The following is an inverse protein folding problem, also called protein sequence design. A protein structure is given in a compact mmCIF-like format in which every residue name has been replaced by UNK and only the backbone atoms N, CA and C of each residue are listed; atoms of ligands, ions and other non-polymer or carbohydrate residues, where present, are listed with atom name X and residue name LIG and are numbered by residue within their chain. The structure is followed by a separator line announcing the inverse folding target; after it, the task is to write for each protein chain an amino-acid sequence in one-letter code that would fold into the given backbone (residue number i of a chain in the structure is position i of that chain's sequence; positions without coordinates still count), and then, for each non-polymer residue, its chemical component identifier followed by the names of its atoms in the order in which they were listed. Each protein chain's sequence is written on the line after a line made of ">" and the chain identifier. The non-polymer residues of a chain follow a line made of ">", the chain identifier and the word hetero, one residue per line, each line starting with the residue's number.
data_IF_405681749533
#
_entry.id   IF_405681749533
#
_cell.length_a   1.000
_cell.length_b   1.000
_cell.length_c   1.000
_cell.angle_alpha   90.00
_cell.angle_beta   90.00
_cell.angle_gamma   90.00
#
_symmetry.space_group_name_H-M   'P 1'
#
loop_
_entity.id
_entity.type
_entity.pdbx_description
1 polymer ?
#
# COMPACT_ATOMS: atom_id res chain seq x y z
N UNK A 1 -13.52 -49.44 45.47
CA UNK A 1 -13.20 -48.82 44.22
C UNK A 1 -13.86 -47.65 43.99
N UNK A 2 -13.01 -46.36 44.32
CA UNK A 2 -13.54 -45.64 44.07
C UNK A 2 -13.93 -44.56 42.29
N UNK A 3 -15.05 -44.29 42.45
CA UNK A 3 -15.20 -43.93 41.28
C UNK A 3 -14.21 -41.84 40.90
N UNK A 4 -13.69 -42.55 39.42
CA UNK A 4 -12.97 -41.35 38.42
C UNK A 4 -13.66 -40.23 38.22
N UNK A 5 -13.08 -39.13 38.94
CA UNK A 5 -13.87 -37.73 38.31
C UNK A 5 -13.53 -37.23 37.14
N UNK A 6 -15.07 -37.55 36.19
CA UNK A 6 -14.69 -37.53 34.88
C UNK A 6 -14.39 -35.59 34.44
N UNK A 7 -13.51 -35.72 33.34
CA UNK A 7 -12.69 -34.12 32.79
C UNK A 7 -14.24 -33.63 32.27
N UNK A 8 -14.49 -32.61 33.10
CA UNK A 8 -15.60 -31.18 32.08
C UNK A 8 -14.97 -30.93 31.19
N UNK A 9 -15.58 -30.80 29.79
CA UNK A 9 -14.81 -30.25 28.60
C UNK A 9 -15.01 -28.50 28.91
N UNK A 10 -13.81 -28.68 29.06
CA UNK A 10 -13.08 -27.23 28.89
C UNK A 10 -13.27 -27.19 27.32
N UNK A 11 -14.22 -25.89 27.55
CA UNK A 11 -14.68 -25.03 26.05
C UNK A 11 -13.90 -23.66 26.16
N UNK A 12 -13.02 -24.43 25.24
CA UNK A 12 -11.75 -22.97 25.04
C UNK A 12 -12.39 -21.90 24.59
N UNK A 13 -12.13 -20.51 25.09
CA UNK A 13 -12.78 -19.33 24.44
C UNK A 13 -13.17 -19.52 22.98
N UNK A 14 -13.71 -19.14 22.35
CA UNK A 14 -13.48 -19.09 20.84
C UNK A 14 -13.33 -17.51 20.78
N UNK A 15 -11.85 -17.62 20.13
CA UNK A 15 -11.44 -16.23 19.85
C UNK A 15 -12.40 -15.03 19.06
N UNK A 16 -13.03 -14.03 19.96
CA UNK A 16 -13.63 -12.99 19.40
C UNK A 16 -13.51 -12.84 17.88
N UNK A 17 -14.47 -13.42 17.19
CA UNK A 17 -14.48 -12.92 15.58
C UNK A 17 -14.45 -11.42 15.73
N UNK A 18 -13.64 -10.93 14.53
CA UNK A 18 -13.78 -9.14 13.90
C UNK A 18 -14.84 -8.67 14.10
N UNK A 19 -14.99 -7.68 13.93
CA UNK A 19 -16.71 -6.98 13.45
C UNK A 19 -16.80 -7.19 12.07
N UNK A 20 -18.16 -7.60 11.70
CA UNK A 20 -18.51 -7.72 10.19
C UNK A 20 -18.52 -6.41 9.53
N UNK A 21 -17.58 -6.02 8.18
CA UNK A 21 -17.37 -5.42 7.54
C UNK A 21 -19.04 -5.10 6.29
N UNK A 22 -19.16 -3.68 6.20
CA UNK A 22 -19.87 -3.45 5.17
C UNK A 22 -19.55 -4.16 3.39
N UNK A 23 -18.34 -3.95 3.55
CA UNK A 23 -17.63 -4.50 2.21
C UNK A 23 -17.11 -5.82 2.41
N UNK A 24 -17.23 -6.88 3.64
CA UNK A 24 -16.61 -8.07 3.62
C UNK A 24 -16.70 -9.24 2.48
N UNK A 25 -17.35 -9.19 1.47
CA UNK A 25 -17.48 -9.95 -0.11
C UNK A 25 -16.31 -9.50 -0.87
N UNK A 26 -16.53 -8.08 -0.69
CA UNK A 26 -15.62 -7.39 -1.92
C UNK A 26 -13.71 -7.84 -1.60
N UNK A 27 -13.71 -7.05 -0.13
CA UNK A 27 -12.38 -7.28 0.48
C UNK A 27 -11.72 -8.88 0.66
N UNK A 28 -12.68 -9.93 0.57
CA UNK A 28 -12.16 -11.29 0.91
C UNK A 28 -11.87 -11.28 -0.72
N UNK A 29 -12.71 -11.09 -1.78
CA UNK A 29 -12.54 -11.45 -3.05
C UNK A 29 -10.99 -10.77 -2.92
N UNK A 30 -10.62 -9.49 -3.06
CA UNK A 30 -9.63 -9.03 -3.08
C UNK A 30 -8.42 -9.41 -2.67
N UNK A 31 -8.74 -10.14 -1.13
CA UNK A 31 -6.97 -10.74 -0.52
C UNK A 31 -6.87 -12.09 -1.09
N UNK A 32 -8.05 -12.75 -1.86
CA UNK A 32 -7.71 -13.48 -2.47
C UNK A 32 -7.13 -13.85 -3.72
N UNK A 33 -7.19 -12.85 -4.60
CA UNK A 33 -6.30 -12.25 -6.10
C UNK A 33 -5.22 -11.61 -5.47
N UNK A 34 -5.40 -11.03 -4.40
CA UNK A 34 -3.53 -10.50 -4.14
C UNK A 34 -3.26 -11.31 -3.54
N UNK A 35 -3.37 -12.55 -2.65
CA UNK A 35 -2.83 -13.37 -2.31
C UNK A 35 -1.50 -12.77 -1.24
N UNK A 36 -1.32 -13.98 -0.29
CA UNK A 36 -0.10 -14.29 0.59
C UNK A 36 -0.37 -13.58 2.04
N UNK A 37 -2.40 -13.12 2.30
CA UNK A 37 -3.04 -13.12 3.22
C UNK A 37 -3.26 -13.83 4.09
N UNK A 38 -3.10 -15.24 3.96
CA UNK A 38 -3.80 -16.64 4.44
C UNK A 38 -4.70 -16.73 3.56
N UNK A 39 -5.94 -17.92 4.14
CA UNK A 39 -6.54 -18.72 3.68
C UNK A 39 -7.87 -17.28 3.93
N UNK A 40 -8.84 -17.41 3.00
CA UNK A 40 -10.33 -16.60 3.17
C UNK A 40 -10.85 -17.59 1.95
N UNK A 41 -12.60 -17.29 2.91
CA UNK A 41 -13.61 -17.90 1.90
C UNK A 41 -14.56 -16.85 1.59
N UNK A 42 -14.95 -16.92 0.23
CA UNK A 42 -15.93 -15.72 -0.54
C UNK A 42 -16.94 -16.09 0.10
N UNK A 43 -17.45 -15.77 1.11
CA UNK A 43 -18.64 -15.57 1.39
C UNK A 43 -19.65 -14.55 1.97
N UNK A 44 -19.18 -13.32 2.13
CA UNK A 44 -19.44 -11.95 3.06
C UNK A 44 -19.67 -12.33 4.48
N UNK A 45 -18.94 -13.08 4.98
CA UNK A 45 -19.37 -13.31 6.30
C UNK A 45 -17.95 -13.59 7.14
N UNK A 46 -18.08 -12.62 8.31
CA UNK A 46 -16.64 -12.72 8.96
C UNK A 46 -16.48 -13.64 9.64
N UNK A 47 -15.40 -14.56 8.99
CA UNK A 47 -14.91 -15.63 10.24
C UNK A 47 -13.38 -15.30 10.97
N UNK A 48 -12.56 -16.37 11.52
CA UNK A 48 -11.55 -15.68 12.54
C UNK A 48 -10.75 -15.91 11.43
N UNK A 49 -10.45 -16.95 10.24
CA UNK A 49 -9.29 -16.66 9.04
C UNK A 49 -9.77 -14.92 8.44
N UNK A 50 -10.79 -14.69 7.91
CA UNK A 50 -10.70 -13.55 7.86
C UNK A 50 -10.93 -12.41 8.57
N UNK A 51 -10.55 -12.57 9.47
CA UNK A 51 -10.41 -11.64 10.40
C UNK A 51 -8.78 -11.44 10.75
N UNK A 52 -8.13 -12.60 10.50
CA UNK A 52 -6.34 -12.78 10.58
C UNK A 52 -5.77 -11.97 9.40
N UNK A 53 -6.54 -12.78 8.37
CA UNK A 53 -6.26 -12.49 7.22
C UNK A 53 -6.32 -10.50 6.69
N UNK A 54 -7.37 -9.67 6.89
CA UNK A 54 -7.66 -8.59 6.84
C UNK A 54 -7.26 -7.69 7.87
N UNK A 55 -6.67 -8.35 8.82
CA UNK A 55 -5.80 -7.56 9.59
C UNK A 55 -4.00 -7.51 8.84
N UNK A 56 -3.41 -8.81 9.11
CA UNK A 56 -2.71 -8.87 8.14
C UNK A 56 -2.63 -7.71 6.80
N UNK A 57 -3.21 -7.83 5.92
CA UNK A 57 -3.30 -6.62 4.87
C UNK A 57 -3.81 -5.56 5.52
N UNK A 58 -4.23 -4.96 6.24
CA UNK A 58 -4.36 -3.49 6.97
C UNK A 58 -3.01 -3.18 8.19
N UNK A 59 -1.97 -4.30 9.12
CA UNK A 59 -0.95 -4.24 8.94
C UNK A 59 0.18 -3.57 7.92
N UNK A 60 -0.02 -4.43 6.34
CA UNK A 60 1.20 -4.14 5.53
C UNK A 60 0.66 -2.85 5.05
N UNK A 61 -0.48 -2.10 5.18
CA UNK A 61 -0.81 -1.26 3.96
C UNK A 61 -0.96 -0.10 5.55
N UNK A 62 -0.66 0.26 6.61
CA UNK A 62 -0.90 0.87 7.32
C UNK A 62 -2.17 1.29 7.96
N UNK A 63 -3.04 0.70 7.69
CA UNK A 63 -4.80 0.86 7.92
C UNK A 63 -4.86 1.19 9.30
N UNK A 64 -5.17 1.99 9.70
CA UNK A 64 -5.73 2.29 10.86
C UNK A 64 -7.05 2.09 11.50
N UNK A 65 -7.82 2.00 12.33
CA UNK A 65 -6.98 1.14 13.27
C UNK A 65 -6.94 -0.49 12.36
N UNK A 66 -6.27 -1.67 13.15
CA UNK A 66 -6.10 -2.66 12.46
C UNK A 66 -7.20 -3.54 13.56
N UNK A 67 -8.07 -3.24 13.15
CA UNK A 67 -9.27 -3.97 13.43
C UNK A 67 -9.52 -5.28 12.78
N UNK A 68 -9.46 -5.91 12.19
CA UNK A 68 -9.88 -6.42 10.66
C UNK A 68 -11.59 -7.05 10.12
N UNK A 69 -11.98 -5.56 10.27
CA UNK A 69 -12.99 -5.46 9.93
C UNK A 69 -12.74 -5.08 8.01
N UNK A 70 -13.83 -5.15 7.37
CA UNK A 70 -13.77 -5.18 5.84
C UNK A 70 -14.53 -3.51 5.76
N UNK A 71 -13.88 -2.49 6.53
CA UNK A 71 -14.48 -0.95 6.39
C UNK A 71 -14.45 -0.54 5.02
N UNK A 72 -14.29 1.21 5.22
CA UNK A 72 -14.72 1.77 3.52
C UNK A 72 -12.99 1.83 3.26
N UNK A 73 -12.20 1.89 4.36
CA UNK A 73 -11.21 2.14 3.60
C UNK A 73 -9.86 0.81 3.19
N UNK A 74 -10.17 -0.50 4.27
CA UNK A 74 -9.73 -1.65 3.68
C UNK A 74 -10.16 -1.83 2.39
N UNK A 75 -11.45 -1.94 1.97
CA UNK A 75 -12.16 -1.91 0.86
C UNK A 75 -11.63 -1.28 -0.15
N UNK A 76 -11.25 0.47 -0.36
CA UNK A 76 -10.89 1.42 -0.99
C UNK A 76 -9.19 0.91 -1.34
N UNK A 77 -8.53 0.52 -0.22
CA UNK A 77 -6.97 0.13 -0.75
C UNK A 77 -7.10 -1.03 -1.42
N UNK A 78 -7.81 -1.94 -0.95
CA UNK A 78 -7.81 -3.27 -1.83
C UNK A 78 -8.14 -3.55 -3.21
N UNK A 79 -9.07 -2.98 -3.51
CA UNK A 79 -10.00 -2.53 -4.46
C UNK A 79 -8.76 -1.82 -6.15
N UNK A 80 -8.08 -0.68 -4.87
CA UNK A 80 -7.00 -0.04 -5.70
C UNK A 80 -5.62 -1.07 -6.06
N UNK A 81 -5.25 -1.84 -5.31
CA UNK A 81 -4.41 -2.67 -5.20
C UNK A 81 -5.10 -3.83 -6.35
N UNK A 82 -5.94 -4.38 -6.39
CA UNK A 82 -6.58 -5.53 -7.11
C UNK A 82 -6.58 -4.28 -8.82
N UNK A 83 -7.14 -3.51 -8.74
CA UNK A 83 -7.01 -2.43 -10.07
C UNK A 83 -5.74 -2.02 -10.64
N UNK A 84 -4.56 -1.77 -10.04
CA UNK A 84 -3.45 -1.83 -10.43
C UNK A 84 -2.96 -2.67 -11.40
N UNK A 85 -2.78 -2.47 -12.47
CA UNK A 85 -2.26 -3.02 -13.88
C UNK A 85 -0.75 -3.07 -14.24
N UNK A 86 -0.08 -3.84 -13.98
CA UNK A 86 1.40 -3.47 -14.26
C UNK A 86 1.55 -3.17 -15.50
N UNK A 87 1.20 -3.90 -16.45
CA UNK A 87 1.79 -3.62 -17.97
C UNK A 87 1.28 -2.66 -18.02
N UNK A 88 0.38 -1.65 -17.64
CA UNK A 88 -0.20 0.04 -18.03
C UNK A 88 1.30 0.75 -17.75
N UNK A 89 2.33 0.04 -17.45
CA UNK A 89 3.72 0.86 -17.15
C UNK A 89 3.91 1.10 -18.68
N UNK A 90 3.62 0.29 -19.07
CA UNK A 90 5.06 -0.46 -20.67
C UNK A 90 6.14 -0.34 -19.77
N UNK A 91 7.02 -0.67 -18.72
CA UNK A 91 7.99 -0.96 -18.76
C UNK A 91 8.70 -1.97 -19.40
N UNK A 92 9.93 -1.77 -20.11
CA UNK A 92 11.03 -2.88 -20.62
C UNK A 92 11.95 -3.93 -20.17
N UNK A 93 12.22 -4.02 -20.63
CA UNK A 93 13.69 -5.05 -19.57
C UNK A 93 14.16 -4.23 -18.57
N UNK A 94 14.35 -2.85 -18.21
CA UNK A 94 14.99 -2.12 -17.53
C UNK A 94 14.19 -2.19 -16.17
N UNK A 95 15.03 -1.58 -14.77
CA UNK A 95 14.69 -1.33 -14.00
C UNK A 95 13.46 -0.51 -13.54
N UNK A 96 12.64 -0.35 -13.53
CA UNK A 96 11.59 1.16 -13.75
C UNK A 96 10.70 1.08 -12.82
N UNK A 97 10.60 2.28 -11.77
CA UNK A 97 9.45 2.95 -10.85
C UNK A 97 8.16 2.86 -11.74
N UNK A 98 7.71 2.62 -11.55
CA UNK A 98 5.81 2.70 -12.23
C UNK A 98 5.33 3.38 -10.77
N UNK A 99 4.27 5.07 -11.31
CA UNK A 99 3.05 5.47 -10.78
C UNK A 99 2.29 5.52 -11.24
N UNK A 100 0.92 4.79 -10.47
CA UNK A 100 -0.21 5.14 -11.35
C UNK A 100 -1.17 5.50 -10.49
N UNK A 101 -0.95 7.20 -11.27
CA UNK A 101 -1.93 7.83 -10.02
C UNK A 101 -3.19 7.75 -10.17
N UNK A 102 -4.18 7.25 -10.84
CA UNK A 102 -5.56 6.65 -10.72
C UNK A 102 -5.56 5.98 -9.59
N UNK A 103 -4.62 5.12 -9.44
CA UNK A 103 -5.12 3.77 -8.02
C UNK A 103 -4.59 4.12 -7.18
N UNK A 104 -3.27 5.18 -6.93
CA UNK A 104 -2.62 5.96 -6.24
C UNK A 104 -2.37 4.54 -5.42
N UNK A 105 -1.33 3.95 -6.62
CA UNK A 105 -0.86 2.93 -6.28
C UNK A 105 1.24 3.10 -7.17
N UNK A 106 1.90 2.34 -6.51
CA UNK A 106 3.50 2.36 -7.24
C UNK A 106 3.95 0.73 -7.23
N UNK A 107 4.55 0.71 -7.92
CA UNK A 107 4.98 -0.70 -8.07
C UNK A 107 6.94 -0.49 -8.85
N UNK A 108 7.64 -1.55 -8.79
CA UNK A 108 9.00 -1.77 -8.99
C UNK A 108 8.94 -3.09 -10.36
N UNK A 109 9.24 -2.74 -11.59
CA UNK A 109 9.73 -3.67 -12.71
C UNK A 109 10.48 -3.83 -12.94
N UNK A 110 11.23 -4.89 -13.31
CA UNK A 110 12.17 -5.49 -13.79
C UNK A 110 12.68 -6.25 -15.03
N UNK A 111 12.58 -6.51 -16.30
CA UNK A 111 12.75 -7.86 -16.97
C UNK A 111 11.06 -7.84 -17.49
N UNK A 112 10.52 -6.79 -17.24
CA UNK A 112 9.17 -7.19 -17.80
C UNK A 112 7.92 -7.57 -16.40
N UNK A 113 8.84 -7.80 -15.47
CA UNK A 113 8.06 -8.59 -14.22
C UNK A 113 8.18 -7.35 -12.62
N UNK A 114 6.78 -7.05 -11.93
CA UNK A 114 6.66 -6.78 -11.09
C UNK A 114 7.83 -7.77 -9.94
N UNK A 115 8.78 -6.91 -9.73
CA UNK A 115 9.85 -7.32 -8.59
C UNK A 115 9.53 -6.94 -7.41
N UNK A 116 8.61 -5.72 -7.16
CA UNK A 116 7.88 -5.14 -5.73
C UNK A 116 6.83 -4.59 -5.86
N UNK A 117 5.65 -4.51 -4.73
CA UNK A 117 4.68 -3.82 -5.06
C UNK A 117 3.37 -4.87 -5.79
N UNK A 118 2.08 -4.23 -6.25
CA UNK A 118 1.89 -3.24 -5.92
C UNK A 118 1.55 -2.58 -4.23
N UNK A 119 1.90 -1.47 -4.13
CA UNK A 119 1.70 -0.74 -3.01
C UNK A 119 0.94 0.47 -2.95
N UNK A 120 0.94 1.02 -1.97
CA UNK A 120 -0.10 2.35 -1.76
C UNK A 120 1.36 3.61 -1.90
N UNK A 121 0.34 4.39 -2.31
CA UNK A 121 1.14 6.13 -2.21
C UNK A 121 0.10 7.15 -2.25
N UNK A 122 0.75 8.26 -1.82
CA UNK A 122 0.06 9.44 -1.80
C UNK A 122 0.35 10.75 -2.65
N UNK A 123 0.25 10.72 -3.35
CA UNK A 123 1.08 11.53 -4.58
C UNK A 123 0.02 13.26 -4.92
N UNK A 124 0.58 13.82 -5.23
CA UNK A 124 0.08 15.39 -5.13
C UNK A 124 -1.17 15.80 -5.56
N UNK A 125 -1.85 16.78 -4.05
CA UNK A 125 -3.30 16.77 -4.27
C UNK A 125 -3.34 17.73 -5.14
N UNK A 126 -4.86 18.28 -4.75
CA UNK A 126 -5.43 19.40 -5.99
C UNK A 126 -4.26 20.13 -5.72
N UNK A 127 -4.01 21.44 -6.52
CA UNK A 127 -3.00 22.35 -6.96
C UNK A 127 -1.65 22.32 -7.12
N UNK A 128 -0.97 20.76 -6.59
CA UNK A 128 -0.48 20.61 -6.81
C UNK A 128 0.18 19.07 -7.45
N UNK A 129 -0.06 19.10 -8.41
CA UNK A 129 -0.65 17.62 -9.42
C UNK A 129 1.09 16.84 -9.25
N UNK A 130 0.96 15.52 -9.47
CA UNK A 130 2.50 15.00 -9.79
C UNK A 130 2.29 15.18 -11.04
N UNK A 131 3.31 15.77 -12.01
CA UNK A 131 3.20 15.81 -13.30
C UNK A 131 3.91 13.99 -14.22
N UNK A 132 3.30 13.80 -15.12
CA UNK A 132 2.69 12.41 -15.92
C UNK A 132 4.16 12.16 -17.09
N UNK A 133 4.73 11.70 -16.91
CA UNK A 133 6.13 11.59 -17.99
C UNK A 133 6.82 10.13 -17.37
N UNK A 134 7.84 10.10 -18.14
CA UNK A 134 9.02 9.13 -18.31
C UNK A 134 10.40 9.83 -17.96
N UNK A 135 10.71 9.53 -16.71
CA UNK A 135 12.10 10.23 -15.93
C UNK A 135 12.91 9.27 -15.61
N UNK A 136 13.86 9.83 -14.53
CA UNK A 136 15.06 9.28 -14.29
C UNK A 136 15.72 9.23 -12.62
N UNK A 137 15.63 8.80 -11.78
CA UNK A 137 15.83 9.21 -10.53
C UNK A 137 17.41 10.09 -10.49
N UNK A 138 17.39 11.21 -10.35
CA UNK A 138 18.22 12.35 -10.94
C UNK A 138 19.55 12.22 -9.13
N UNK A 139 18.98 12.13 -8.10
CA UNK A 139 19.92 12.44 -7.04
C UNK A 139 19.21 11.38 -5.90
N UNK A 140 19.17 11.44 -5.22
CA UNK A 140 19.29 10.80 -4.05
C UNK A 140 19.91 11.32 -2.29
N UNK A 141 19.18 11.69 -1.31
CA UNK A 141 19.88 11.64 -0.03
C UNK A 141 19.04 10.66 1.22
N UNK A 142 19.65 10.73 2.02
CA UNK A 142 19.01 9.84 3.33
C UNK A 142 17.98 10.84 3.91
N UNK A 143 18.36 12.15 4.01
CA UNK A 143 17.56 12.62 4.77
C UNK A 143 17.41 14.15 3.69
N UNK A 144 16.68 14.45 3.47
CA UNK A 144 16.95 15.85 2.35
C UNK A 144 15.47 17.01 3.37
N UNK A 145 16.14 18.34 3.47
CA UNK A 145 15.19 19.20 3.84
C UNK A 145 13.70 19.90 2.67
N UNK A 146 13.19 19.72 3.12
CA UNK A 146 12.01 20.66 1.96
C UNK A 146 12.11 22.29 2.46
N UNK A 147 12.47 23.00 2.33
CA UNK A 147 12.58 24.42 2.42
C UNK A 147 11.03 25.06 2.37
N UNK A 148 10.10 24.20 1.54
CA UNK A 148 8.96 25.33 1.52
C UNK A 148 7.99 24.61 2.04
N UNK A 149 8.63 23.24 3.11
CA UNK A 149 7.41 22.73 3.83
C UNK A 149 8.35 22.89 5.31
N UNK A 150 9.18 23.49 5.41
CA UNK A 150 10.19 23.05 6.43
C UNK A 150 9.81 21.54 7.44
N UNK A 151 10.38 20.54 6.25
CA UNK A 151 9.88 18.95 6.92
C UNK A 151 11.32 18.18 6.39
N UNK A 152 12.07 17.04 7.16
CA UNK A 152 12.97 16.54 6.69
C UNK A 152 12.28 15.22 5.71
N UNK A 153 12.23 14.98 4.25
CA UNK A 153 12.22 14.11 3.49
C UNK A 153 13.00 12.86 3.90
N UNK A 154 12.98 11.68 5.13
CA UNK A 154 13.80 10.29 4.70
C UNK A 154 13.77 9.99 3.51
N UNK A 155 14.68 8.78 3.16
CA UNK A 155 15.05 8.44 1.80
C UNK A 155 14.77 8.97 0.33
N UNK A 156 14.71 10.64 0.44
CA UNK A 156 14.31 11.14 -0.50
C UNK A 156 15.39 10.78 -1.79
N UNK A 157 14.58 10.56 -3.18
CA UNK A 157 14.66 9.95 -4.83
C UNK A 157 13.93 11.45 -5.28
N UNK A 158 15.11 11.79 -6.24
CA UNK A 158 14.49 13.39 -6.59
C UNK A 158 13.97 12.62 -8.40
N UNK A 159 12.73 12.61 -8.66
CA UNK A 159 12.31 12.40 -10.26
C UNK A 159 12.19 13.36 -11.23
N UNK A 160 11.66 14.69 -10.83
CA UNK A 160 11.07 15.99 -11.46
C UNK A 160 11.15 16.95 -10.80
N UNK A 161 11.87 18.30 -11.06
CA UNK A 161 11.97 19.19 -10.51
C UNK A 161 12.04 19.01 -8.76
N UNK A 162 11.45 19.58 -8.02
CA UNK A 162 11.49 18.97 -6.74
C UNK A 162 10.42 18.31 -5.83
N UNK A 163 10.26 17.30 -7.17
CA UNK A 163 9.13 16.25 -6.71
C UNK A 163 9.86 14.77 -6.73
N UNK A 164 9.79 13.79 -5.68
CA UNK A 164 10.36 12.88 -5.40
C UNK A 164 9.81 11.77 -5.10
N UNK A 165 10.02 10.44 -4.48
CA UNK A 165 9.63 9.45 -3.57
C UNK A 165 10.25 9.95 -2.28
N UNK A 166 10.07 9.76 -1.21
CA UNK A 166 10.33 9.79 -0.08
C UNK A 166 9.26 8.88 0.93
N UNK A 167 9.53 9.03 2.24
CA UNK A 167 8.94 8.36 3.59
C UNK A 167 8.02 9.06 3.74
N UNK A 168 6.62 9.01 3.79
CA UNK A 168 5.44 9.45 4.67
C UNK A 168 5.87 10.54 5.52
N UNK A 169 5.26 12.00 6.02
CA UNK A 169 6.10 12.58 7.35
C UNK A 169 4.48 12.38 7.95
N UNK A 170 3.48 12.21 7.46
CA UNK A 170 2.34 12.16 7.80
C UNK A 170 1.54 10.87 7.26
N UNK A 171 0.23 10.42 7.93
CA UNK A 171 -0.90 8.85 7.82
C UNK A 171 -1.03 9.31 6.35
N UNK A 172 -0.55 8.06 5.80
CA UNK A 172 -0.34 8.25 4.28
C UNK A 172 -2.02 7.87 3.60
N UNK A 173 -3.46 8.00 4.20
CA UNK A 173 -4.55 7.71 3.92
C UNK A 173 -5.17 8.44 4.33
N UNK A 174 -4.55 9.76 4.76
CA UNK A 174 -5.11 10.83 4.92
C UNK A 174 -4.80 11.89 3.66
N UNK A 175 -5.86 11.74 2.95
CA UNK A 175 -5.60 12.41 1.35
C UNK A 175 -5.67 13.79 1.33
N UNK A 176 -6.10 14.73 2.13
CA UNK A 176 -6.62 16.23 2.08
C UNK A 176 -5.21 16.69 2.47
N UNK A 177 -4.38 16.48 3.06
CA UNK A 177 -2.80 16.95 3.85
C UNK A 177 -1.83 17.07 2.78
N UNK A 178 -1.97 16.36 1.68
CA UNK A 178 -0.85 16.34 0.72
C UNK A 178 -0.89 14.98 -0.22
N UNK A 179 -0.12 14.81 -1.44
CA UNK A 179 1.59 15.75 -1.25
C UNK A 179 0.83 17.01 -1.72
N UNK A 180 2.28 17.49 -1.49
CA UNK A 180 2.41 19.03 -2.68
C UNK A 180 3.42 18.36 -4.47
N UNK A 181 3.66 17.23 -4.17
CA UNK A 181 3.88 16.47 -5.60
C UNK A 181 4.25 15.79 -5.45
N UNK A 182 4.84 15.12 -4.38
CA UNK A 182 5.74 14.09 -3.95
C UNK A 182 5.20 12.69 -4.18
N UNK A 183 5.73 11.68 -3.83
CA UNK A 183 5.42 10.61 -3.94
C UNK A 183 5.50 9.62 -2.42
N UNK A 184 4.27 10.02 -1.47
CA UNK A 184 4.55 9.63 -0.43
C UNK A 184 4.54 7.99 -0.22
N UNK A 185 5.46 7.03 0.51
CA UNK A 185 6.06 6.01 0.80
C UNK A 185 5.71 5.35 2.29
N UNK A 186 5.03 4.47 2.24
CA UNK A 186 5.30 3.39 3.71
C UNK A 186 6.55 3.56 4.11
N UNK A 187 6.75 3.13 5.34
CA UNK A 187 8.35 3.75 5.98
C UNK A 187 8.99 2.17 5.13
N UNK A 188 7.80 0.86 5.24
CA UNK A 188 8.81 -0.23 4.40
C UNK A 188 8.94 -0.16 3.21
N UNK A 189 8.37 -0.06 2.30
CA UNK A 189 7.85 0.88 1.20
C UNK A 189 8.98 1.63 0.45
N UNK A 190 9.45 2.94 1.19
CA UNK A 190 10.54 3.63 1.22
C UNK A 190 12.04 2.67 0.88
N UNK A 191 12.12 2.31 2.17
CA UNK A 191 13.24 1.28 2.20
C UNK A 191 13.52 0.13 1.24
N UNK A 192 12.54 -0.12 0.89
CA UNK A 192 12.88 -1.15 0.14
C UNK A 192 12.82 -0.15 -1.65
N UNK A 193 12.20 0.54 -2.09
CA UNK A 193 12.70 1.89 -2.90
C UNK A 193 14.02 1.98 -2.82
N UNK A 194 14.45 2.57 -1.63
CA UNK A 194 15.72 2.98 -2.06
C UNK A 194 16.72 2.47 -1.83
N UNK A 195 16.86 0.92 -1.55
CA UNK A 195 17.51 -0.06 -1.20
C UNK A 195 17.39 -0.85 -3.51
N UNK A 196 16.40 -0.55 -3.80
CA UNK A 196 16.64 -1.12 -5.25
C UNK A 196 17.18 -0.22 -6.11
N UNK A 197 16.11 0.66 -6.26
CA UNK A 197 16.34 1.96 -6.80
C UNK A 197 17.56 3.06 -7.01
N UNK A 198 18.22 3.30 -7.90
CA UNK A 198 19.83 4.34 -7.97
C UNK A 198 19.52 5.50 -8.72
N UNK A 199 19.97 6.51 -8.80
CA UNK A 199 20.69 7.27 -10.07
C UNK A 199 20.49 7.11 -11.47
N UNK A 200 19.72 7.43 -12.17
CA UNK A 200 19.71 6.74 -13.47
C UNK A 200 18.32 6.01 -13.52
N UNK A 201 17.69 5.27 -12.60
CA UNK A 201 17.06 4.55 -12.77
C UNK A 201 15.62 5.26 -13.10
N UNK A 202 15.12 4.43 -14.31
CA UNK A 202 13.59 5.17 -14.64
C UNK A 202 12.29 5.10 -13.87
N UNK A 203 11.88 6.11 -13.82
CA UNK A 203 10.99 6.09 -13.62
C UNK A 203 9.22 6.86 -14.30
N UNK A 204 8.09 6.12 -14.41
CA UNK A 204 6.57 6.46 -15.25
C UNK A 204 6.15 6.89 -14.42
N UNK A 205 5.48 7.72 -14.72
CA UNK A 205 4.37 8.16 -13.74
C UNK A 205 2.56 8.56 -14.95
N UNK A 206 2.00 8.14 -14.68
CA UNK A 206 0.83 7.52 -15.75
C UNK A 206 -0.57 8.07 -14.62
N UNK A 207 -2.08 8.57 -15.80
CA UNK A 207 -3.04 8.42 -15.14
C UNK A 207 -2.96 10.05 -14.81
N UNK A 208 -4.18 10.00 -13.55
CA UNK A 208 -4.52 11.19 -12.90
C UNK A 208 -4.73 10.91 -11.49
N UNK A 209 -4.26 11.42 -10.34
CA UNK A 209 -5.20 11.58 -9.09
C UNK A 209 -6.15 11.66 -9.04
N UNK A 210 -7.60 11.48 -8.38
CA UNK A 210 -9.12 11.58 -8.45
C UNK A 210 -9.28 12.71 -7.37
N UNK A 211 -9.77 13.82 -7.88
CA UNK A 211 -10.22 15.16 -7.86
C UNK A 211 -8.96 16.20 -7.99
N UNK A 212 -7.81 15.77 -8.44
CA UNK A 212 -6.97 17.07 -8.88
C UNK A 212 -7.35 16.75 -10.39
#
# INVERSE_FOLDING_TARGET
>A
MKPSPTKKPTTSPVAAVCPQGEHQKAVEQALVTLGGYGTVTVDGKQSAADCAAIKKFQKRFDIRPVNGKAGPLTHSVSQRLVKSKPSSCNAGNALTACIDLTNQTTWIMSGGKVVYGPTVTRTGMAGFTTPTGSYTIHDRQTKNWSTDWDVWLPLWQRIVEGKGFHTTTTYIHNSSIGSHGCVNLLPADSQKYWNTLKTGTAVKIFGRRPGT
#
